data_IF_527373231707
#
_entry.id   IF_527373231707
#
_cell.length_a   1.000
_cell.length_b   1.000
_cell.length_c   1.000
_cell.angle_alpha   90.00
_cell.angle_beta   90.00
_cell.angle_gamma   90.00
#
_symmetry.space_group_name_H-M   'P 1'
#
loop_
_entity.id
_entity.type
_entity.pdbx_description
1 polymer ?
#
# COMPACT_ATOMS: atom_id res chain seq x y z
N UNK A 1 22.88 -10.91 -2.80
CA UNK A 1 22.16 -11.95 -2.68
C UNK A 1 20.75 -12.14 -3.60
N UNK A 2 21.22 -12.23 -4.71
CA UNK A 2 19.17 -12.47 -5.71
C UNK A 2 19.37 -13.89 -5.83
N UNK A 3 18.84 -14.07 -4.73
CA UNK A 3 17.75 -15.27 -4.72
C UNK A 3 16.92 -15.43 -5.88
N UNK A 4 16.62 -16.42 -6.36
CA UNK A 4 16.09 -16.95 -7.29
C UNK A 4 14.47 -17.02 -6.78
N UNK A 5 13.17 -16.14 -7.51
CA UNK A 5 12.00 -16.39 -6.53
C UNK A 5 11.67 -16.71 -7.26
N UNK A 6 11.00 -18.06 -7.08
CA UNK A 6 10.19 -19.45 -7.49
C UNK A 6 9.22 -18.48 -8.43
N UNK A 7 9.20 -19.31 -9.32
CA UNK A 7 7.77 -18.72 -10.05
C UNK A 7 6.48 -18.84 -9.98
N UNK A 8 5.79 -17.49 -9.68
CA UNK A 8 4.56 -17.89 -8.73
C UNK A 8 3.38 -18.73 -9.56
N UNK A 9 2.65 -19.19 -9.07
CA UNK A 9 1.71 -20.08 -9.21
C UNK A 9 0.51 -19.36 -10.58
N UNK A 10 0.29 -20.32 -11.47
CA UNK A 10 -0.80 -20.04 -12.75
C UNK A 10 -1.87 -19.60 -12.14
N UNK A 11 -2.48 -19.77 -11.02
CA UNK A 11 -4.26 -19.54 -10.65
C UNK A 11 -4.05 -18.27 -9.47
N UNK A 12 -2.50 -17.99 -9.28
CA UNK A 12 -2.75 -16.91 -8.35
C UNK A 12 -2.66 -15.86 -9.53
N UNK A 13 -1.93 -15.89 -10.42
CA UNK A 13 -1.43 -14.57 -11.85
C UNK A 13 -3.03 -14.31 -11.87
N UNK A 14 -3.70 -15.08 -12.28
CA UNK A 14 -5.14 -15.63 -13.44
C UNK A 14 -5.86 -15.09 -12.52
N UNK A 15 -5.98 -15.13 -10.54
CA UNK A 15 -6.57 -14.34 -9.62
C UNK A 15 -6.96 -13.19 -9.74
N UNK A 16 -5.12 -12.38 -9.54
CA UNK A 16 -4.55 -11.18 -9.79
C UNK A 16 -5.10 -10.55 -10.99
N UNK A 17 -5.07 -10.92 -11.96
CA UNK A 17 -5.77 -10.08 -13.06
C UNK A 17 -7.30 -9.95 -13.06
N UNK A 18 -7.91 -11.22 -12.59
CA UNK A 18 -9.44 -10.98 -12.49
C UNK A 18 -9.59 -10.15 -11.61
N UNK A 19 -8.90 -9.89 -10.64
CA UNK A 19 -9.34 -8.59 -9.37
C UNK A 19 -8.76 -7.36 -10.43
N UNK A 20 -7.70 -7.27 -11.08
CA UNK A 20 -7.28 -6.09 -11.66
C UNK A 20 -8.21 -5.48 -12.48
N UNK A 21 -8.82 -6.38 -13.44
CA UNK A 21 -9.92 -6.28 -14.38
C UNK A 21 -11.32 -6.00 -13.63
N UNK A 22 -11.43 -6.80 -12.68
CA UNK A 22 -12.96 -6.28 -11.76
C UNK A 22 -12.81 -5.17 -11.03
N UNK A 23 -11.67 -4.37 -10.89
CA UNK A 23 -11.26 -3.29 -9.98
C UNK A 23 -11.53 -2.42 -11.32
N UNK A 24 -10.75 -2.29 -12.21
CA UNK A 24 -10.94 -1.24 -13.17
C UNK A 24 -12.59 -1.05 -13.99
N UNK A 25 -13.43 -1.70 -13.66
CA UNK A 25 -14.79 -2.36 -14.51
C UNK A 25 -15.49 -1.52 -13.33
N UNK A 26 -15.12 -1.82 -11.91
CA UNK A 26 -15.32 -1.34 -10.57
C UNK A 26 -15.41 0.35 -10.38
N UNK A 27 -14.33 0.99 -11.16
CA UNK A 27 -14.13 2.00 -11.36
C UNK A 27 -14.94 3.04 -12.73
N UNK A 28 -15.66 2.47 -13.17
CA UNK A 28 -15.72 2.93 -14.61
C UNK A 28 -15.07 3.50 -15.92
N UNK A 29 -13.59 2.11 -15.44
CA UNK A 29 -12.48 2.66 -16.51
C UNK A 29 -12.05 4.02 -16.17
N UNK A 30 -11.74 4.82 -15.11
CA UNK A 30 -11.37 5.57 -14.85
C UNK A 30 -9.72 5.68 -14.03
N UNK A 31 -8.47 5.66 -15.14
CA UNK A 31 -7.34 5.91 -14.76
C UNK A 31 -6.83 5.88 -13.35
N UNK A 32 -7.56 7.33 -12.91
CA UNK A 32 -6.85 8.10 -11.77
C UNK A 32 -7.03 7.16 -10.34
N UNK A 33 -8.42 6.98 -9.95
CA UNK A 33 -9.44 6.43 -8.71
C UNK A 33 -8.64 4.55 -8.99
N UNK A 34 -8.53 3.72 -10.57
CA UNK A 34 -7.87 2.74 -10.49
C UNK A 34 -6.63 2.98 -9.77
N UNK A 35 -5.58 3.57 -10.08
CA UNK A 35 -3.93 3.57 -9.95
C UNK A 35 -4.13 3.34 -8.57
N UNK A 36 -4.86 4.13 -7.71
CA UNK A 36 -5.17 4.80 -6.28
C UNK A 36 -5.07 3.46 -5.90
N UNK A 37 -6.74 2.77 -6.44
CA UNK A 37 -7.07 1.25 -5.54
C UNK A 37 -6.36 0.59 -5.52
N UNK A 38 -5.85 0.15 -6.97
CA UNK A 38 -4.51 -0.68 -7.04
C UNK A 38 -3.64 -0.26 -6.03
N UNK A 39 -3.38 0.52 -5.80
CA UNK A 39 -1.97 1.15 -4.68
C UNK A 39 -2.14 0.30 -3.32
N UNK A 40 -3.49 0.60 -2.81
CA UNK A 40 -3.82 0.22 -1.74
C UNK A 40 -3.91 -1.13 -2.00
N UNK A 41 -4.56 -2.10 -2.68
CA UNK A 41 -4.59 -3.46 -2.67
C UNK A 41 -3.51 -4.10 -3.03
N UNK A 42 -2.18 -3.53 -3.52
CA UNK A 42 -1.25 -4.29 -3.65
C UNK A 42 -0.49 -4.92 -2.29
N UNK A 43 -0.21 -4.31 -1.49
CA UNK A 43 0.18 -5.01 -0.34
C UNK A 43 -0.62 -6.76 -0.10
N UNK A 44 -1.70 -6.50 -0.31
CA UNK A 44 -2.84 -7.91 0.30
C UNK A 44 -2.16 -8.79 -0.79
N UNK A 45 -2.45 -8.56 -1.94
CA UNK A 45 -1.45 -9.66 -2.79
C UNK A 45 0.29 -9.45 -2.73
N UNK A 46 0.89 -8.71 -2.72
CA UNK A 46 2.40 -9.09 -2.10
C UNK A 46 2.86 -10.08 -1.11
N UNK A 47 1.51 -9.72 0.34
CA UNK A 47 1.54 -10.79 1.35
C UNK A 47 1.59 -11.99 0.72
N UNK A 48 0.28 -12.42 -0.15
CA UNK A 48 -0.43 -13.42 -0.29
C UNK A 48 0.84 -14.19 -1.28
N UNK A 49 1.66 -13.60 -2.41
CA UNK A 49 2.60 -13.82 -3.25
C UNK A 49 3.73 -14.68 -2.16
N UNK A 50 4.16 -13.76 -1.23
CA UNK A 50 5.46 -14.23 -0.59
C UNK A 50 4.78 -15.30 0.60
N UNK A 51 3.87 -15.83 0.88
CA UNK A 51 3.20 -16.52 1.75
C UNK A 51 3.07 -18.05 0.91
N UNK A 52 2.61 -18.00 -0.13
CA UNK A 52 2.46 -19.05 -1.02
C UNK A 52 3.70 -19.47 -1.52
N UNK A 53 5.08 -18.68 -2.04
CA UNK A 53 6.18 -19.03 -2.39
C UNK A 53 7.15 -19.87 -0.50
N UNK A 54 6.29 -18.82 0.40
CA UNK A 54 7.01 -20.06 1.95
C UNK A 54 6.18 -20.78 2.42
N UNK A 55 5.26 -21.25 1.71
CA UNK A 55 4.37 -22.53 1.96
C UNK A 55 5.06 -23.62 1.14
N UNK A 56 5.43 -23.48 -0.28
CA UNK A 56 6.42 -24.28 -1.11
C UNK A 56 7.44 -24.76 -0.30
N UNK A 57 8.47 -23.86 0.19
CA UNK A 57 9.74 -24.09 1.27
C UNK A 57 9.66 -24.45 2.45
N UNK A 58 8.16 -24.44 2.87
CA UNK A 58 8.21 -24.51 4.32
C UNK A 58 8.77 -25.98 4.61
N UNK A 59 9.45 -26.40 5.51
CA UNK A 59 10.25 -27.23 5.93
C UNK A 59 9.50 -27.89 7.42
N UNK A 60 8.80 -27.24 8.10
CA UNK A 60 8.21 -27.61 9.47
C UNK A 60 6.86 -27.98 9.10
N UNK A 61 6.08 -28.55 9.96
CA UNK A 61 4.75 -29.14 9.48
C UNK A 61 3.62 -28.44 10.49
N UNK A 62 4.32 -27.12 11.71
CA UNK A 62 3.36 -26.36 12.08
C UNK A 62 3.30 -25.24 11.52
N UNK A 63 4.62 -25.00 10.66
CA UNK A 63 4.67 -23.95 9.71
C UNK A 63 3.53 -23.92 8.94
N UNK A 64 3.93 -25.43 7.94
CA UNK A 64 2.81 -25.09 6.89
C UNK A 64 1.11 -25.62 7.46
N UNK A 65 0.95 -26.15 8.18
CA UNK A 65 -0.41 -25.48 8.64
C UNK A 65 -1.05 -24.48 9.44
N UNK A 66 -0.25 -23.53 9.65
CA UNK A 66 -0.23 -22.02 9.62
C UNK A 66 -0.47 -21.47 8.40
N UNK A 67 0.10 -21.58 7.54
CA UNK A 67 0.46 -20.68 6.01
C UNK A 67 -0.88 -21.46 5.58
N UNK A 68 -1.41 -22.51 5.72
CA UNK A 68 -2.65 -23.11 4.72
C UNK A 68 -3.92 -22.30 5.67
N UNK A 69 -3.76 -22.57 7.05
CA UNK A 69 -5.19 -22.25 7.43
C UNK A 69 -5.01 -20.27 7.00
N UNK A 70 -3.91 -19.53 6.97
CA UNK A 70 -3.75 -18.41 6.42
C UNK A 70 -4.43 -18.10 5.38
N UNK A 71 -3.66 -18.69 4.07
CA UNK A 71 -4.26 -19.06 3.05
C UNK A 71 -5.57 -18.94 2.37
N UNK A 72 -6.74 -19.86 3.40
CA UNK A 72 -8.04 -20.15 3.31
C UNK A 72 -8.65 -19.07 3.62
N UNK A 73 -8.16 -18.56 4.65
CA UNK A 73 -8.96 -16.84 4.96
C UNK A 73 -8.48 -16.26 4.60
N UNK A 74 -7.73 -15.53 3.17
CA UNK A 74 -7.03 -15.05 2.40
C UNK A 74 -7.95 -15.20 0.97
N UNK A 75 -7.96 -16.12 0.89
CA UNK A 75 -9.15 -16.65 -0.22
C UNK A 75 -10.37 -16.34 -0.33
N UNK A 76 -11.04 -16.76 0.98
CA UNK A 76 -12.29 -15.91 1.40
C UNK A 76 -12.51 -14.47 1.47
N UNK A 77 -11.41 -13.88 1.66
CA UNK A 77 -11.09 -12.07 1.63
C UNK A 77 -11.37 -12.02 0.19
N UNK A 78 -10.32 -12.50 -0.53
CA UNK A 78 -9.93 -12.13 -1.98
C UNK A 78 -11.11 -12.60 -2.79
N UNK A 79 -12.35 -13.94 -2.50
CA UNK A 79 -13.47 -13.54 -3.00
C UNK A 79 -14.90 -12.76 -2.67
N UNK A 80 -14.57 -12.90 -1.21
CA UNK A 80 -15.68 -11.14 -0.52
C UNK A 80 -15.24 -10.12 -1.68
N UNK A 81 -13.83 -10.14 -1.73
CA UNK A 81 -13.71 -8.46 -2.46
C UNK A 81 -14.20 -8.65 -3.75
N UNK A 82 -14.13 -9.78 -4.39
CA UNK A 82 -14.31 -9.72 -6.21
C UNK A 82 -15.43 -9.23 -5.94
N UNK A 83 -16.29 -10.20 -5.03
CA UNK A 83 -17.91 -10.33 -5.13
C UNK A 83 -18.14 -8.38 -5.01
N UNK A 84 -17.72 -7.77 -3.66
CA UNK A 84 -17.71 -6.54 -3.67
C UNK A 84 -17.57 -5.61 -4.95
N UNK A 85 -16.31 -5.66 -5.80
CA UNK A 85 -16.03 -5.13 -6.93
C UNK A 85 -17.08 -5.15 -7.92
N UNK A 86 -17.24 -6.85 -8.05
CA UNK A 86 -18.30 -7.05 -9.37
C UNK A 86 -19.97 -6.74 -8.96
N UNK A 87 -20.19 -6.06 -7.60
CA UNK A 87 -21.28 -4.97 -6.93
C UNK A 87 -21.43 -3.98 -7.64
N UNK A 88 -20.23 -3.49 -7.45
CA UNK A 88 -19.37 -1.82 -7.65
C UNK A 88 -19.65 -1.71 -9.48
N UNK A 89 -19.21 -2.47 -10.00
CA UNK A 89 -19.35 -2.95 -11.42
C UNK A 89 -20.33 -2.55 -12.03
N UNK A 90 -21.64 -3.12 -10.95
CA UNK A 90 -23.11 -3.08 -11.69
C UNK A 90 -23.89 -2.18 -11.56
N UNK A 91 -24.03 -1.84 -10.10
CA UNK A 91 -24.65 -1.02 -9.26
C UNK A 91 -23.87 0.43 -8.73
N UNK A 92 -24.69 1.51 -9.35
CA UNK A 92 -23.81 2.66 -8.21
C UNK A 92 -23.99 2.67 -7.06
N UNK A 93 -24.67 2.42 -6.58
CA UNK A 93 -24.39 2.22 -5.17
C UNK A 93 -24.02 2.33 -3.83
N UNK A 94 -23.97 1.98 -2.44
CA UNK A 94 -22.92 1.49 -1.69
C UNK A 94 -21.46 1.16 -2.00
N UNK A 95 -21.58 0.08 -2.73
CA UNK A 95 -19.88 -0.58 -2.92
C UNK A 95 -19.31 0.64 -3.86
N UNK A 96 -19.90 1.39 -4.61
CA UNK A 96 -19.47 2.61 -5.62
C UNK A 96 -19.17 3.27 -4.85
N UNK A 97 -19.66 4.32 -3.72
CA UNK A 97 -19.66 5.17 -2.92
C UNK A 97 -17.69 4.64 -2.20
N UNK A 98 -18.36 3.50 -1.57
CA UNK A 98 -17.26 2.83 -1.03
C UNK A 98 -15.41 3.30 -1.51
N UNK A 99 -15.90 2.27 -2.61
CA UNK A 99 -14.57 2.47 -3.20
C UNK A 99 -14.13 3.96 -3.52
N UNK A 100 -15.58 4.86 -3.81
CA UNK A 100 -14.77 6.21 -4.44
C UNK A 100 -14.09 6.77 -3.06
N UNK A 101 -14.68 6.38 -2.13
CA UNK A 101 -14.58 7.04 -0.51
C UNK A 101 -12.70 6.44 -0.38
N UNK A 102 -12.71 5.16 -0.47
CA UNK A 102 -11.41 4.52 -0.50
C UNK A 102 -10.25 5.32 -1.22
N UNK A 103 -11.09 5.47 -2.50
CA UNK A 103 -10.01 6.57 -3.92
C UNK A 103 -9.21 8.04 -2.85
N UNK A 104 -11.05 8.68 -2.58
CA UNK A 104 -10.48 10.14 -1.67
C UNK A 104 -9.25 9.74 -0.31
N UNK A 105 -9.65 8.80 0.40
CA UNK A 105 -8.65 8.38 1.50
C UNK A 105 -6.99 8.35 1.25
N UNK A 106 -7.01 7.59 -0.01
CA UNK A 106 -5.81 7.46 -0.67
C UNK A 106 -5.13 8.42 -1.29
N UNK A 107 -5.96 9.05 -2.30
CA UNK A 107 -5.38 10.62 -2.68
C UNK A 107 -4.55 11.29 -1.73
N UNK A 108 -5.84 11.63 -0.71
CA UNK A 108 -5.81 12.52 0.33
C UNK A 108 -4.07 11.76 1.30
N UNK A 109 -3.80 10.87 1.52
CA UNK A 109 -2.69 10.48 2.04
C UNK A 109 -1.36 10.40 0.95
N UNK A 110 -1.25 10.36 -0.44
CA UNK A 110 -0.61 10.84 -1.03
C UNK A 110 -0.25 12.23 -1.07
N UNK A 111 -1.51 13.13 -0.82
CA UNK A 111 -0.86 14.56 -0.61
C UNK A 111 0.00 15.04 0.76
N UNK A 112 -0.65 14.19 1.44
CA UNK A 112 -0.26 14.67 2.67
C UNK A 112 1.05 14.18 3.24
N UNK A 113 1.37 13.36 2.38
CA UNK A 113 3.19 12.73 2.33
C UNK A 113 3.98 13.88 1.46
N UNK A 114 3.28 15.03 1.18
CA UNK A 114 4.37 16.63 0.69
C UNK A 114 5.46 17.05 1.51
N UNK A 115 6.19 16.09 2.97
CA UNK A 115 7.39 16.24 2.89
C UNK A 115 8.40 15.43 1.82
N UNK A 116 8.53 15.71 0.62
CA UNK A 116 9.33 15.38 -0.46
C UNK A 116 9.80 16.69 -0.94
N UNK A 117 9.55 17.73 -0.19
CA UNK A 117 9.52 19.20 -0.36
C UNK A 117 10.59 19.52 -0.80
N UNK A 118 12.01 18.11 -0.36
CA UNK A 118 13.39 18.84 -0.88
C UNK A 118 13.61 17.77 -2.00
N UNK A 119 13.58 16.98 -2.89
CA UNK A 119 13.98 16.23 -3.87
C UNK A 119 14.58 17.53 -5.09
N UNK A 120 15.59 18.06 -4.74
CA UNK A 120 16.47 18.59 -6.03
C UNK A 120 16.11 18.18 -6.82
N UNK A 121 15.53 17.91 -8.50
CA UNK A 121 15.77 17.52 -9.47
C UNK A 121 17.10 17.43 -10.10
N UNK A 122 17.63 16.18 -9.78
CA UNK A 122 18.88 15.86 -10.02
C UNK A 122 19.11 16.00 -11.67
N UNK A 123 20.21 17.24 -11.62
CA UNK A 123 20.60 17.42 -12.99
C UNK A 123 21.86 17.42 -12.89
N UNK A 124 21.82 16.36 -14.33
CA UNK A 124 23.24 15.38 -14.66
C UNK A 124 24.74 16.43 -15.10
N UNK A 125 24.20 17.90 -15.06
CA UNK A 125 25.33 18.47 -15.79
C UNK A 125 25.83 19.47 -14.78
N UNK A 126 25.49 19.59 -12.98
CA UNK A 126 25.74 19.89 -12.05
C UNK A 126 27.01 18.87 -11.36
N UNK A 127 27.76 19.41 -10.91
CA UNK A 127 28.98 18.74 -10.13
C UNK A 127 28.13 18.06 -9.24
N UNK A 128 28.81 16.79 -8.51
CA UNK A 128 28.41 16.41 -7.04
C UNK A 128 28.58 17.49 -5.95
N UNK A 129 29.37 18.29 -5.94
CA UNK A 129 29.57 19.42 -5.05
C UNK A 129 29.17 20.48 -5.21
N UNK A 130 28.18 20.85 -5.76
CA UNK A 130 27.25 21.97 -6.79
C UNK A 130 26.65 22.29 -5.29
N UNK A 131 26.37 23.48 -4.60
CA UNK A 131 25.56 24.13 -3.62
C UNK A 131 24.13 23.81 -4.01
N UNK A 132 23.85 23.73 -4.74
CA UNK A 132 22.26 22.97 -5.54
C UNK A 132 22.07 21.32 -5.24
N UNK A 133 23.17 21.07 -4.37
CA UNK A 133 22.36 19.62 -3.53
C UNK A 133 23.64 19.41 -2.63
N UNK A 134 23.86 20.61 -2.09
CA UNK A 134 23.76 21.01 -0.39
C UNK A 134 22.51 20.67 0.23
N UNK A 135 22.31 20.18 1.34
CA UNK A 135 21.27 20.22 1.93
C UNK A 135 21.59 21.22 3.22
N UNK A 136 20.27 22.55 2.95
CA UNK A 136 20.67 23.99 3.67
C UNK A 136 20.53 22.93 5.16
N UNK A 137 21.84 23.73 5.92
CA UNK A 137 21.25 23.38 7.67
C UNK A 137 20.49 24.10 7.92
N UNK A 138 19.55 23.61 8.55
CA UNK A 138 18.07 23.96 9.11
C UNK A 138 18.14 25.02 9.71
N UNK A 139 17.77 25.99 9.51
CA UNK A 139 17.69 27.45 10.79
C UNK A 139 16.96 26.93 11.78
N UNK A 140 16.50 28.09 12.36
CA UNK A 140 15.03 27.87 13.44
C UNK A 140 13.87 27.69 12.73
N UNK A 141 13.94 28.51 11.44
CA UNK A 141 12.00 28.11 10.89
C UNK A 141 11.88 27.00 10.20
N UNK A 142 13.21 26.16 9.79
CA UNK A 142 12.98 24.61 9.16
C UNK A 142 12.74 23.24 10.65
N UNK A 143 13.75 24.15 11.88
CA UNK A 143 13.09 22.96 13.06
C UNK A 143 11.84 23.13 13.66
N UNK A 144 11.03 24.21 13.32
CA UNK A 144 9.61 24.61 13.28
C UNK A 144 9.16 24.12 12.29
N UNK A 145 9.37 23.61 10.98
CA UNK A 145 8.58 22.94 10.01
C UNK A 145 8.85 21.89 10.39
N UNK A 146 10.28 20.98 10.84
CA UNK A 146 10.06 19.66 11.15
C UNK A 146 9.28 19.03 12.46
N UNK A 147 9.17 20.08 13.92
CA UNK A 147 8.20 19.71 14.32
C UNK A 147 6.83 19.90 13.93
N UNK A 148 6.27 20.98 13.09
CA UNK A 148 5.12 20.74 12.60
C UNK A 148 4.68 19.91 11.78
N UNK A 149 5.70 18.62 11.00
CA UNK A 149 5.61 18.06 9.95
C UNK A 149 5.57 16.93 10.79
N UNK A 150 6.50 16.06 12.10
CA UNK A 150 6.27 15.36 12.83
C UNK A 150 4.78 15.58 13.74
N UNK A 151 4.61 16.82 14.02
CA UNK A 151 2.95 16.53 14.49
C UNK A 151 2.05 16.16 14.08
N UNK A 152 2.13 16.66 12.57
CA UNK A 152 0.98 16.59 10.90
C UNK A 152 1.32 14.70 10.66
N UNK A 153 2.45 13.98 11.24
CA UNK A 153 2.99 12.81 10.82
C UNK A 153 2.03 12.03 12.31
N UNK A 154 2.35 12.36 13.25
CA UNK A 154 1.88 11.89 14.56
C UNK A 154 0.08 12.14 14.42
N UNK A 155 -0.68 13.32 14.05
CA UNK A 155 -1.95 13.20 13.26
C UNK A 155 -2.22 12.61 12.05
N UNK A 156 -1.62 12.04 11.31
CA UNK A 156 -1.56 11.01 10.29
C UNK A 156 -2.02 9.71 10.92
N UNK A 157 -0.54 9.37 11.93
CA UNK A 157 -0.51 7.87 12.50
C UNK A 157 -2.44 8.16 13.37
N UNK A 158 -2.43 9.02 14.48
CA UNK A 158 -3.23 8.94 15.43
C UNK A 158 -4.65 9.00 14.38
N UNK A 159 -4.78 9.58 13.40
CA UNK A 159 -5.99 9.44 12.60
C UNK A 159 -6.06 8.15 11.62
N UNK A 160 -5.11 7.71 10.96
CA UNK A 160 -5.05 6.63 10.04
C UNK A 160 -5.45 5.53 10.99
N UNK A 161 -4.69 5.19 12.11
CA UNK A 161 -4.65 4.25 13.08
C UNK A 161 -6.18 4.00 13.54
N UNK A 162 -6.82 4.31 13.91
CA UNK A 162 -8.36 4.44 14.48
C UNK A 162 -9.26 4.05 13.15
N UNK A 163 -9.23 5.22 12.09
CA UNK A 163 -9.90 4.91 10.39
C UNK A 163 -9.20 3.16 10.11
N UNK A 164 -8.14 2.60 10.36
CA UNK A 164 -7.59 1.79 10.16
C UNK A 164 -8.24 0.33 10.76
N UNK A 165 -8.56 0.49 12.14
CA UNK A 165 -9.15 -0.54 12.88
C UNK A 165 -10.52 -0.83 12.82
N UNK A 166 -11.23 0.82 12.21
CA UNK A 166 -12.60 0.72 11.50
C UNK A 166 -12.49 -0.28 10.89
N UNK A 167 -11.51 -0.33 9.30
CA UNK A 167 -11.81 -0.67 8.33
C UNK A 167 -11.22 -2.19 8.88
N UNK A 168 -10.28 -2.62 9.30
CA UNK A 168 -9.81 -3.80 9.82
C UNK A 168 -11.24 -4.39 10.72
N UNK A 169 -11.95 -3.86 10.97
CA UNK A 169 -13.45 -4.59 12.14
C UNK A 169 -14.06 -4.70 11.19
N UNK A 170 -14.71 -3.82 9.83
CA UNK A 170 -15.38 -3.85 8.74
C UNK A 170 -14.94 -5.36 8.18
N UNK A 171 -13.68 -5.57 7.29
CA UNK A 171 -13.36 -6.33 6.46
C UNK A 171 -13.05 -7.75 7.86
N UNK A 172 -12.85 -7.41 8.99
CA UNK A 172 -13.37 -9.10 10.16
C UNK A 172 -14.39 -9.32 9.72
N UNK A 173 -15.48 -8.55 10.07
CA UNK A 173 -17.12 -8.77 10.32
C UNK A 173 -17.51 -9.48 8.33
N UNK A 174 -17.23 -8.34 7.66
CA UNK A 174 -17.33 -8.80 6.04
C UNK A 174 -16.72 -9.57 5.15
N UNK A 175 -15.50 -10.50 5.94
CA UNK A 175 -14.83 -11.47 5.30
C UNK A 175 -14.35 -10.63 3.74
N UNK A 176 -13.64 -9.51 3.71
CA UNK A 176 -12.96 -8.76 2.63
C UNK A 176 -12.18 -7.55 2.68
N UNK A 177 -11.38 -7.82 2.11
CA UNK A 177 -10.28 -6.60 2.18
C UNK A 177 -10.42 -5.51 1.79
N UNK A 178 -10.17 -3.89 2.30
CA UNK A 178 -10.08 -2.61 0.97
C UNK A 178 -9.08 -2.33 1.17
N UNK A 179 -8.03 -2.77 1.31
CA UNK A 179 -6.70 -2.64 1.14
C UNK A 179 -6.08 -1.82 2.18
N UNK A 180 -4.66 -1.14 1.90
CA UNK A 180 -3.88 -0.39 2.86
C UNK A 180 -3.67 0.44 2.35
N UNK A 181 -3.23 1.84 3.26
CA UNK A 181 -2.31 2.62 2.45
C UNK A 181 -1.04 2.30 3.15
N UNK A 182 0.16 2.18 2.35
CA UNK A 182 1.87 1.69 2.49
C UNK A 182 2.81 3.18 2.57
N UNK A 183 2.94 4.06 3.70
CA UNK A 183 3.61 4.78 3.26
C UNK A 183 5.16 4.27 3.60
N UNK A 184 5.94 4.39 2.04
CA UNK A 184 7.45 3.91 2.24
C UNK A 184 7.78 5.57 3.22
N UNK A 185 7.88 5.15 4.63
CA UNK A 185 9.11 5.74 4.84
C UNK A 185 10.54 5.12 4.70
N UNK A 186 11.23 6.27 3.70
CA UNK A 186 12.87 6.28 3.59
C UNK A 186 14.00 6.80 5.05
N UNK A 187 14.03 5.41 5.81
CA UNK A 187 15.01 5.81 6.54
C UNK A 187 15.93 6.26 6.40
N UNK A 188 16.75 7.31 5.97
CA UNK A 188 17.75 8.15 6.07
C UNK A 188 18.93 6.76 6.97
N UNK A 189 19.71 6.37 6.07
CA UNK A 189 20.96 5.29 6.79
C UNK A 189 21.60 6.56 7.58
N UNK A 190 21.96 6.37 9.03
CA UNK A 190 22.69 7.52 9.44
C UNK A 190 24.41 6.89 8.94
N UNK A 191 24.96 7.79 8.76
CA UNK A 191 26.20 7.82 8.13
C UNK A 191 27.42 6.88 9.78
N UNK A 192 27.89 5.76 9.11
CA UNK A 192 28.79 5.23 9.84
C UNK A 192 29.60 6.40 10.55
N UNK A 193 29.93 6.56 12.17
CA UNK A 193 30.83 7.21 12.47
C UNK A 193 32.16 6.57 12.12
N UNK A 194 33.39 7.38 11.57
CA UNK A 194 34.67 6.71 11.64
C UNK A 194 35.31 7.48 12.94
#
# INVERSE_FOLDING_TARGET
MTGFKAPLPAEFKSLYRLFLRSLLRSVGNQYGPYGNLKSLFRPFFRTAAYNITRLGNAGRQTQHKNLRLWMQRWDKRADGTLALLANAGHTHGLPSTLLRQLCHLRSFAKRSGLSSRHRGTWNPQLSQDSTRYQIPVLGAKAVRAAQQEAKWKQMDEDVYNPVGEVIKLAEARSNLTLGRIFTRVYVAQKPASK
#
